data_IF_908392712781
#
_entry.id   IF_908392712781
#
_cell.length_a   1.000
_cell.length_b   1.000
_cell.length_c   1.000
_cell.angle_alpha   90.00
_cell.angle_beta   90.00
_cell.angle_gamma   90.00
#
_symmetry.space_group_name_H-M   'P 1'
#
loop_
_entity.id
_entity.type
_entity.pdbx_description
1 polymer ?
#
# COMPACT_ATOMS: atom_id res chain seq x y z
N UNK A 1 22.19 66.74 -11.85
CA UNK A 1 21.42 66.13 -11.49
C UNK A 1 21.83 64.27 -11.48
N UNK A 2 22.40 63.90 -10.18
CA UNK A 2 23.40 62.97 -10.17
C UNK A 2 22.39 61.54 -10.03
N UNK A 3 22.16 60.73 -11.15
CA UNK A 3 21.72 59.75 -11.49
C UNK A 3 22.60 58.29 -10.22
N UNK A 4 21.73 58.43 -8.84
CA UNK A 4 21.97 57.14 -8.41
C UNK A 4 21.63 55.63 -9.14
N UNK A 5 22.14 55.08 -9.45
CA UNK A 5 22.02 53.96 -10.03
C UNK A 5 22.00 52.77 -8.72
N UNK A 6 20.79 52.46 -8.21
CA UNK A 6 20.92 51.65 -7.11
C UNK A 6 20.82 50.11 -7.73
N UNK A 7 21.99 49.14 -7.60
CA UNK A 7 22.48 47.74 -7.67
C UNK A 7 21.84 46.75 -6.92
N UNK A 8 20.67 46.60 -6.86
CA UNK A 8 19.82 44.99 -6.07
C UNK A 8 20.88 44.25 -6.47
N UNK A 9 22.14 43.62 -5.65
CA UNK A 9 22.33 42.30 -5.13
C UNK A 9 21.34 41.45 -5.01
N UNK A 10 20.39 40.65 -6.14
CA UNK A 10 20.17 39.53 -5.42
C UNK A 10 21.26 38.21 -4.97
N UNK A 11 20.86 38.44 -4.08
CA UNK A 11 21.73 37.05 -3.81
C UNK A 11 21.70 35.83 -4.81
N UNK A 12 22.40 35.70 -5.24
CA UNK A 12 22.44 33.95 -6.31
C UNK A 12 22.62 32.75 -5.29
N UNK A 13 21.71 32.22 -4.96
CA UNK A 13 21.27 31.18 -3.97
C UNK A 13 21.39 30.35 -5.23
N UNK A 14 22.81 29.40 -4.24
CA UNK A 14 22.92 28.22 -5.79
C UNK A 14 22.11 27.32 -4.86
N UNK A 15 21.58 26.32 -6.24
CA UNK A 15 20.85 25.34 -6.30
C UNK A 15 21.51 24.54 -5.00
N UNK A 16 22.70 24.67 -5.19
CA UNK A 16 23.55 23.23 -4.01
C UNK A 16 23.05 23.74 -2.16
N UNK A 17 22.54 25.06 -2.27
CA UNK A 17 22.00 24.99 -0.62
C UNK A 17 21.07 25.21 -0.56
N UNK A 18 20.09 24.96 -1.37
CA UNK A 18 18.57 24.29 -0.96
C UNK A 18 18.74 23.09 -0.78
N UNK A 19 19.29 22.34 -1.14
CA UNK A 19 19.37 20.78 -0.77
C UNK A 19 19.82 20.83 0.88
N UNK A 20 20.65 21.58 1.43
CA UNK A 20 21.04 21.71 2.81
C UNK A 20 19.77 22.66 3.92
N UNK A 21 18.56 22.73 2.94
CA UNK A 21 17.78 23.48 4.15
C UNK A 21 16.86 22.64 3.75
N UNK A 22 16.92 22.30 2.55
CA UNK A 22 15.34 21.02 2.55
C UNK A 22 15.20 20.12 4.39
N UNK A 23 16.37 19.69 4.76
CA UNK A 23 16.09 18.32 5.37
C UNK A 23 15.47 18.83 6.68
N UNK A 24 15.32 20.08 7.08
CA UNK A 24 14.43 20.65 8.36
C UNK A 24 13.33 20.53 8.35
N UNK A 25 12.14 20.33 7.05
CA UNK A 25 10.58 19.55 7.02
C UNK A 25 10.47 18.51 6.30
N UNK A 26 11.76 17.97 6.27
CA UNK A 26 11.82 16.09 5.41
C UNK A 26 10.99 15.76 6.63
N UNK A 27 9.97 15.04 6.24
CA UNK A 27 9.75 13.44 7.26
C UNK A 27 10.86 12.72 7.87
N UNK A 28 10.88 12.64 8.85
CA UNK A 28 12.08 11.16 8.57
C UNK A 28 12.01 9.98 7.81
N UNK A 29 13.24 9.23 7.39
CA UNK A 29 13.27 8.44 5.95
C UNK A 29 13.59 7.67 6.41
N UNK A 30 13.17 6.39 6.53
CA UNK A 30 14.13 4.80 6.63
C UNK A 30 14.48 4.51 5.19
N UNK A 31 15.53 3.77 5.07
CA UNK A 31 16.21 3.07 4.45
C UNK A 31 14.70 1.68 3.98
N UNK A 32 14.64 0.95 4.69
CA UNK A 32 13.83 -0.05 4.92
C UNK A 32 13.20 -0.56 6.53
N UNK A 33 12.08 -1.09 6.90
CA UNK A 33 11.45 -1.68 7.49
C UNK A 33 11.14 -3.02 7.37
N UNK A 34 10.92 -4.15 8.42
CA UNK A 34 10.70 -5.74 8.19
C UNK A 34 9.19 -5.65 9.02
N UNK A 35 8.42 -6.71 8.76
CA UNK A 35 7.76 -6.28 9.80
C UNK A 35 7.82 -6.69 11.23
N UNK A 36 8.57 -8.02 11.45
CA UNK A 36 9.33 -8.01 12.85
C UNK A 36 9.25 -7.01 13.63
N UNK A 37 9.91 -5.88 12.89
CA UNK A 37 10.44 -4.52 13.31
C UNK A 37 8.96 -3.64 14.29
N UNK A 38 8.10 -3.88 13.24
CA UNK A 38 6.67 -3.44 13.29
C UNK A 38 6.17 -3.73 14.78
N UNK A 39 6.54 -4.68 15.00
CA UNK A 39 5.80 -5.50 16.55
C UNK A 39 6.71 -5.60 17.84
N UNK A 40 7.91 -4.62 17.05
CA UNK A 40 9.00 -4.98 18.39
C UNK A 40 8.63 -3.63 19.39
N UNK A 41 8.41 -3.55 20.33
CA UNK A 41 7.93 -2.70 21.10
C UNK A 41 9.57 -2.05 21.42
N UNK A 42 10.23 -2.10 21.57
CA UNK A 42 11.95 -1.34 21.70
C UNK A 42 11.94 -0.43 20.73
N UNK A 43 12.01 -1.29 19.15
CA UNK A 43 11.54 -0.58 17.65
C UNK A 43 10.77 0.48 18.02
N UNK A 44 9.61 0.34 17.81
CA UNK A 44 8.17 1.23 18.01
C UNK A 44 8.42 2.40 19.00
N UNK A 45 8.85 2.63 19.96
CA UNK A 45 9.47 3.70 20.98
C UNK A 45 10.42 4.93 20.08
N UNK A 46 11.11 4.36 18.80
CA UNK A 46 12.06 4.99 18.40
C UNK A 46 11.56 5.59 16.98
N UNK A 47 10.73 5.32 16.74
CA UNK A 47 10.13 5.81 15.31
C UNK A 47 9.27 6.66 15.69
N UNK A 48 9.60 7.46 14.78
CA UNK A 48 8.49 8.96 14.57
C UNK A 48 6.97 8.55 13.82
N UNK A 49 5.55 8.78 14.45
CA UNK A 49 4.74 9.01 13.62
C UNK A 49 5.19 9.13 11.93
N UNK A 50 4.41 8.68 10.91
CA UNK A 50 4.36 8.91 9.70
C UNK A 50 6.03 9.49 8.63
N UNK A 51 6.92 8.03 9.30
CA UNK A 51 8.02 8.00 9.27
C UNK A 51 7.94 7.45 7.90
N UNK A 52 8.23 8.16 6.49
CA UNK A 52 8.67 7.79 5.31
C UNK A 52 9.47 6.63 5.16
N UNK A 53 9.31 5.42 4.62
CA UNK A 53 9.61 3.78 3.65
C UNK A 53 10.25 3.65 2.65
N UNK A 54 11.35 3.61 2.26
CA UNK A 54 11.64 3.16 0.48
C UNK A 54 11.10 1.50 0.40
N UNK A 55 11.48 0.78 1.74
CA UNK A 55 11.52 -0.34 1.26
C UNK A 55 10.53 -1.51 2.59
N UNK A 56 9.05 -2.25 2.11
CA UNK A 56 8.80 -2.68 3.61
C UNK A 56 9.15 -4.40 3.41
N UNK A 57 9.44 -5.32 4.00
CA UNK A 57 9.21 -6.46 4.17
C UNK A 57 8.13 -6.95 5.21
N UNK A 58 7.06 -7.51 4.01
CA UNK A 58 5.77 -8.03 4.85
C UNK A 58 6.07 -9.11 5.59
N UNK A 59 5.18 -9.61 6.09
CA UNK A 59 4.84 -10.59 7.21
C UNK A 59 5.29 -11.95 6.19
N UNK A 60 4.86 -11.90 5.43
CA UNK A 60 5.07 -13.22 4.34
C UNK A 60 6.35 -12.88 3.70
N UNK A 61 7.19 -12.32 4.26
CA UNK A 61 8.55 -12.39 3.41
C UNK A 61 8.50 -11.14 1.64
N UNK A 62 7.36 -10.47 1.49
CA UNK A 62 7.52 -10.04 0.43
C UNK A 62 8.10 -8.48 0.82
N UNK A 63 8.83 -8.01 0.04
CA UNK A 63 9.50 -6.87 -0.05
C UNK A 63 8.92 -6.27 -1.30
N UNK A 64 8.00 -5.02 -0.82
CA UNK A 64 7.37 -3.79 -1.35
C UNK A 64 8.59 -2.59 -1.27
N UNK A 65 8.51 -2.10 -2.27
CA UNK A 65 9.16 -0.83 -3.10
C UNK A 65 8.52 -0.01 -3.39
N UNK A 66 8.67 1.58 -3.28
CA UNK A 66 8.45 2.46 -4.18
C UNK A 66 8.70 2.47 -5.51
N UNK A 67 7.50 2.40 -6.21
CA UNK A 67 7.44 2.16 -7.73
C UNK A 67 6.86 0.65 -8.07
N UNK A 68 6.72 -0.24 -7.07
CA UNK A 68 6.12 -1.52 -7.29
C UNK A 68 4.60 -1.42 -7.20
N UNK A 69 4.24 -2.34 -8.37
CA UNK A 69 2.67 -2.44 -8.74
C UNK A 69 2.11 -3.58 -8.28
N UNK A 70 1.06 -3.32 -6.93
CA UNK A 70 0.07 -3.88 -6.82
C UNK A 70 -1.17 -4.38 -7.24
N UNK A 71 -1.80 -5.33 -7.37
CA UNK A 71 -3.19 -5.66 -7.46
C UNK A 71 -4.42 -5.49 -6.38
N UNK A 72 -5.46 -4.40 -6.92
CA UNK A 72 -6.40 -4.23 -5.85
C UNK A 72 -7.44 -6.00 -5.44
N UNK A 73 -7.42 -6.24 -4.74
CA UNK A 73 -8.25 -7.52 -4.81
C UNK A 73 -10.03 -7.41 -4.94
N UNK A 74 -10.35 -8.33 -4.02
CA UNK A 74 -12.01 -8.33 -4.03
C UNK A 74 -12.27 -7.67 -1.96
N UNK A 75 -13.24 -6.58 -2.56
CA UNK A 75 -13.87 -6.17 -1.18
C UNK A 75 -14.36 -7.15 -0.38
N UNK A 76 -13.93 -6.98 0.88
CA UNK A 76 -14.08 -7.57 2.08
C UNK A 76 -14.89 -7.17 3.10
N UNK A 77 -16.22 -7.45 3.63
CA UNK A 77 -16.83 -7.07 4.29
C UNK A 77 -16.49 -7.12 6.03
N UNK A 78 -16.37 -6.99 7.27
CA UNK A 78 -16.38 -6.96 8.90
C UNK A 78 -16.78 -8.38 9.16
N UNK A 79 -17.40 -8.90 8.48
CA UNK A 79 -18.27 -10.34 8.78
C UNK A 79 -17.89 -11.33 7.88
N UNK A 80 -16.50 -11.33 7.23
CA UNK A 80 -16.20 -12.04 6.29
C UNK A 80 -16.57 -12.55 5.15
N UNK A 81 -17.84 -12.02 4.71
CA UNK A 81 -18.33 -12.57 3.42
C UNK A 81 -17.79 -11.59 2.41
N UNK A 82 -17.90 -11.57 1.11
CA UNK A 82 -17.42 -11.04 -0.01
C UNK A 82 -18.72 -10.54 -0.24
N UNK A 83 -19.43 -9.52 -0.69
CA UNK A 83 -20.87 -9.02 -1.27
C UNK A 83 -20.42 -7.89 -2.22
N UNK A 84 -20.93 -8.73 -3.59
CA UNK A 84 -20.72 -7.18 -4.27
C UNK A 84 -21.43 -6.30 -4.68
N UNK A 85 -20.80 -4.89 -4.42
CA UNK A 85 -21.63 -4.13 -4.38
C UNK A 85 -20.60 -3.17 -3.34
N UNK A 86 -19.72 -3.96 -1.77
CA UNK A 86 -19.92 -3.29 -0.85
C UNK A 86 -18.26 -2.38 -1.32
N UNK A 87 -17.70 -1.66 -0.12
CA UNK A 87 -16.50 -1.00 -0.09
C UNK A 87 -15.81 -1.79 0.63
N UNK A 88 -14.49 -1.67 0.07
CA UNK A 88 -13.32 -1.95 0.81
C UNK A 88 -12.75 -1.16 2.15
N UNK A 89 -12.38 -2.49 2.96
CA UNK A 89 -12.37 -1.27 4.17
C UNK A 89 -10.92 -1.22 4.63
N UNK A 90 -10.10 -1.30 4.10
CA UNK A 90 -8.65 -1.44 4.07
C UNK A 90 -8.45 -0.71 3.21
N UNK A 91 -8.72 0.09 2.38
CA UNK A 91 -8.73 0.73 1.06
C UNK A 91 -9.32 2.12 0.94
N UNK A 92 -8.89 3.34 0.80
CA UNK A 92 -9.67 4.36 1.02
C UNK A 92 -9.07 5.12 -0.58
N UNK A 93 -9.86 5.98 -0.77
CA UNK A 93 -9.99 7.10 -1.71
C UNK A 93 -9.03 8.53 -1.36
N UNK A 94 -8.09 9.03 -1.87
CA UNK A 94 -7.36 10.56 -1.50
C UNK A 94 -6.16 9.62 -0.59
N UNK A 95 -5.60 11.04 -0.18
CA UNK A 95 -4.35 11.04 0.95
C UNK A 95 -5.28 11.20 2.74
N UNK A 96 -5.11 9.86 2.85
CA UNK A 96 -5.33 10.23 4.30
C UNK A 96 -4.06 9.42 5.12
N UNK A 97 -3.99 10.61 5.91
CA UNK A 97 -3.20 10.15 7.33
C UNK A 97 -3.80 10.22 8.16
N UNK A 98 -3.62 9.45 9.21
CA UNK A 98 -4.31 9.03 10.81
C UNK A 98 -6.20 8.71 10.52
N UNK A 99 -6.04 8.59 11.80
CA UNK A 99 -7.33 8.05 12.36
C UNK A 99 -8.51 9.07 11.93
N UNK A 100 -8.61 9.64 10.64
CA UNK A 100 -10.10 10.36 10.35
C UNK A 100 -11.24 9.60 10.18
N UNK A 101 -12.07 9.85 10.78
CA UNK A 101 -13.37 9.25 11.64
C UNK A 101 -14.44 9.52 10.37
N UNK A 102 -14.01 10.33 9.18
CA UNK A 102 -14.52 10.10 7.62
C UNK A 102 -13.88 9.57 6.46
N UNK A 103 -13.76 8.66 5.80
CA UNK A 103 -13.12 7.48 4.87
C UNK A 103 -14.26 7.61 4.03
N UNK A 104 -14.02 7.95 2.50
CA UNK A 104 -14.39 7.67 1.36
C UNK A 104 -13.55 6.14 1.01
N UNK A 105 -14.42 5.23 1.51
CA UNK A 105 -13.84 4.04 0.94
C UNK A 105 -13.89 3.13 -0.18
N UNK A 106 -12.89 2.55 -0.87
CA UNK A 106 -12.99 2.48 -2.49
C UNK A 106 -13.89 1.15 -2.55
N UNK A 107 -14.70 1.78 -4.00
CA UNK A 107 -15.43 0.61 -4.85
C UNK A 107 -15.29 -0.47 -5.05
N UNK A 108 -15.93 -0.98 -4.70
CA UNK A 108 -15.38 -2.73 -5.33
C UNK A 108 -15.03 -2.77 -6.72
N UNK A 109 -15.88 -1.85 -7.95
CA UNK A 109 -15.53 -2.00 -8.90
C UNK A 109 -14.07 -1.94 -9.19
N UNK A 110 -13.15 -1.43 -8.39
CA UNK A 110 -11.75 -1.36 -8.56
C UNK A 110 -11.11 -2.64 -8.37
N UNK A 111 -11.86 -3.94 -8.17
CA UNK A 111 -11.38 -5.56 -8.04
C UNK A 111 -10.14 -5.62 -9.21
N UNK A 112 -9.10 -6.32 -9.24
CA UNK A 112 -8.52 -6.80 -10.51
C UNK A 112 -7.65 -5.35 -10.86
N UNK A 113 -7.68 -4.33 -10.27
CA UNK A 113 -7.03 -2.82 -10.83
C UNK A 113 -5.71 -2.84 -10.69
N UNK A 114 -4.79 -2.69 -11.16
CA UNK A 114 -3.33 -2.55 -10.86
C UNK A 114 -2.93 -1.02 -10.23
N UNK A 115 -2.06 -0.71 -9.38
CA UNK A 115 -2.23 0.18 -8.94
C UNK A 115 -0.36 0.12 -8.33
N UNK A 116 0.58 1.05 -8.52
CA UNK A 116 1.57 2.07 -8.77
C UNK A 116 2.14 2.46 -7.05
N UNK A 117 2.80 2.22 -6.22
CA UNK A 117 3.60 2.62 -4.78
C UNK A 117 3.90 3.74 -5.10
N UNK A 118 3.46 4.81 -4.33
CA UNK A 118 3.74 6.22 -4.49
C UNK A 118 4.63 6.23 -3.05
N UNK A 119 4.08 6.26 -2.04
CA UNK A 119 5.28 6.16 -0.82
C UNK A 119 4.34 5.29 0.18
N UNK A 120 5.39 5.17 1.07
CA UNK A 120 4.79 3.57 2.08
C UNK A 120 5.25 5.05 3.71
N UNK A 121 4.61 4.70 4.47
CA UNK A 121 4.80 5.22 5.60
C UNK A 121 4.56 4.22 6.70
N UNK A 122 5.09 4.26 7.84
CA UNK A 122 5.31 3.76 9.29
C UNK A 122 3.98 4.45 9.94
N UNK A 123 3.25 4.54 10.52
CA UNK A 123 2.46 4.68 11.62
C UNK A 123 2.18 3.81 12.81
N UNK A 124 1.81 4.88 13.62
CA UNK A 124 1.41 4.13 15.11
C UNK A 124 0.00 4.23 15.16
N UNK A 125 -0.55 3.14 15.65
CA UNK A 125 -1.68 2.67 15.93
C UNK A 125 -2.71 3.46 17.04
N UNK A 126 -3.59 4.23 16.96
CA UNK A 126 -4.57 5.29 17.90
C UNK A 126 -3.81 6.22 18.07
N UNK A 127 -2.64 7.00 17.16
CA UNK A 127 -2.25 7.87 17.24
C UNK A 127 -3.36 9.53 16.39
N UNK A 128 -3.72 10.12 17.49
CA UNK A 128 -4.61 10.94 17.40
C UNK A 128 -4.02 12.37 17.63
N UNK A 129 -2.77 12.75 16.93
CA UNK A 129 -2.05 13.92 17.26
C UNK A 129 -0.97 14.53 18.59
N UNK A 130 -0.22 15.06 18.64
CA UNK A 130 0.56 15.43 19.54
C UNK A 130 -0.34 15.72 20.70
N UNK A 131 -0.01 14.53 21.65
CA UNK A 131 -0.46 14.56 23.40
C UNK A 131 0.53 13.66 23.84
N UNK A 132 0.89 15.16 24.75
CA UNK A 132 2.20 14.22 25.63
C UNK A 132 1.86 13.27 26.56
N UNK A 133 1.08 12.80 26.85
CA UNK A 133 0.00 11.76 27.55
C UNK A 133 0.00 10.46 26.93
N UNK A 134 0.24 10.05 25.98
CA UNK A 134 -0.14 9.58 25.04
C UNK A 134 1.47 8.53 24.82
N UNK A 135 1.05 7.56 25.15
CA UNK A 135 1.73 6.72 25.34
C UNK A 135 2.12 6.11 24.01
N UNK A 136 2.81 6.22 23.38
CA UNK A 136 3.46 5.66 21.60
C UNK A 136 3.61 4.59 22.31
N UNK A 137 4.76 4.42 23.22
CA UNK A 137 5.57 2.85 23.40
C UNK A 137 4.84 1.40 23.32
N UNK A 138 3.77 1.70 23.53
CA UNK A 138 3.22 0.10 23.78
C UNK A 138 2.58 -0.60 22.34
N UNK A 139 2.00 0.37 21.46
CA UNK A 139 1.18 -0.22 20.53
C UNK A 139 2.49 -0.34 19.12
N UNK A 140 1.81 -1.39 18.41
CA UNK A 140 2.47 -2.07 17.23
C UNK A 140 2.56 -0.85 16.31
N UNK A 141 3.24 -1.10 15.49
CA UNK A 141 3.30 -0.01 13.82
C UNK A 141 2.31 -0.68 13.07
N UNK A 142 1.55 -0.08 12.02
CA UNK A 142 1.26 -0.62 10.81
C UNK A 142 1.50 0.50 10.03
N UNK A 143 1.50 -0.11 8.70
CA UNK A 143 2.31 0.37 7.51
C UNK A 143 0.97 0.57 6.31
N UNK A 144 0.90 2.09 6.13
CA UNK A 144 0.36 2.71 5.24
C UNK A 144 1.20 3.23 4.30
N UNK A 145 0.36 2.94 2.75
CA UNK A 145 0.72 3.03 1.22
C UNK A 145 0.14 3.70 0.72
N UNK A 146 0.85 4.70 0.19
CA UNK A 146 -0.09 5.78 -1.13
C UNK A 146 0.02 5.12 -2.38
N UNK A 147 -0.86 4.83 -2.99
CA UNK A 147 -0.75 4.33 -4.46
C UNK A 147 -1.36 5.21 -5.39
N UNK A 148 -0.69 5.68 -6.44
CA UNK A 148 -1.29 6.25 -7.50
C UNK A 148 -2.77 4.99 -8.41
N UNK A 149 -3.93 5.75 -8.29
CA UNK A 149 -4.94 5.02 -9.33
C UNK A 149 -4.49 5.00 -10.76
N UNK A 150 -5.03 4.00 -11.71
CA UNK A 150 -5.38 3.54 -12.97
C UNK A 150 -6.21 4.87 -13.47
N UNK A 151 -5.58 5.73 -14.46
CA UNK A 151 -6.73 6.76 -15.06
C UNK A 151 -7.64 6.15 -15.35
N UNK A 152 -8.62 6.86 -14.71
CA UNK A 152 -10.48 6.93 -14.55
C UNK A 152 -10.48 7.04 -15.87
N UNK A 153 -10.98 6.43 -16.92
CA UNK A 153 -12.05 7.34 -17.98
C UNK A 153 -13.05 7.62 -17.97
N UNK A 154 -13.31 8.84 -18.41
CA UNK A 154 -14.56 9.58 -17.87
C UNK A 154 -15.25 10.02 -16.46
N UNK A 155 -14.34 10.69 -15.80
CA UNK A 155 -14.92 11.60 -14.34
C UNK A 155 -15.28 12.83 -14.91
N UNK A 156 -15.98 13.20 -14.51
CA UNK A 156 -16.65 14.61 -15.00
C UNK A 156 -16.04 15.85 -14.11
N UNK A 157 -15.01 15.91 -14.04
CA UNK A 157 -13.93 16.42 -12.80
C UNK A 157 -14.44 18.27 -12.65
N UNK A 158 -15.12 18.25 -12.30
CA UNK A 158 -15.45 19.96 -11.50
C UNK A 158 -14.60 20.87 -11.21
N UNK A 159 -13.78 20.11 -10.26
CA UNK A 159 -12.45 20.93 -9.86
C UNK A 159 -11.13 20.13 -9.71
N UNK A 160 -10.17 21.15 -9.86
CA UNK A 160 -8.68 20.67 -10.31
C UNK A 160 -8.26 19.56 -8.93
N UNK A 161 -8.66 20.43 -7.82
CA UNK A 161 -8.02 19.71 -6.31
C UNK A 161 -9.15 17.83 -6.36
N UNK A 162 -10.40 18.12 -6.53
CA UNK A 162 -11.08 16.43 -6.72
C UNK A 162 -10.42 15.88 -7.91
N UNK A 163 -9.79 16.26 -8.98
CA UNK A 163 -9.35 15.18 -10.14
C UNK A 163 -7.98 14.90 -9.26
N UNK A 164 -6.74 15.72 -8.78
CA UNK A 164 -6.09 14.87 -8.31
C UNK A 164 -5.89 14.24 -6.59
N UNK A 165 -7.14 14.49 -5.91
CA UNK A 165 -7.25 13.47 -5.02
C UNK A 165 -7.50 12.85 -5.32
N UNK A 166 -8.85 12.36 -6.55
CA UNK A 166 -9.69 10.70 -6.95
C UNK A 166 -8.22 9.81 -7.53
N UNK A 167 -7.36 10.61 -8.16
CA UNK A 167 -5.93 9.43 -8.36
C UNK A 167 -5.40 9.14 -7.73
N UNK A 168 -4.98 9.06 -6.50
CA UNK A 168 -4.54 8.48 -5.62
C UNK A 168 -5.48 7.53 -4.49
N UNK A 169 -5.35 6.59 -3.93
CA UNK A 169 -5.46 6.21 -3.16
C UNK A 169 -4.52 5.60 -2.03
N UNK A 170 -5.08 5.33 -0.70
CA UNK A 170 -4.56 4.95 0.53
C UNK A 170 -5.26 3.76 1.06
N UNK A 171 -3.99 2.55 0.98
CA UNK A 171 -4.36 1.57 1.69
C UNK A 171 -3.72 1.72 3.13
N UNK A 172 -5.02 1.83 3.86
CA UNK A 172 -4.73 2.17 5.23
C UNK A 172 -3.54 1.22 6.18
N UNK A 173 -3.76 0.07 6.08
CA UNK A 173 -2.98 -0.80 6.41
C UNK A 173 -2.79 -2.47 5.94
N UNK A 174 -1.52 -2.47 4.97
CA UNK A 174 -1.11 -3.28 4.11
C UNK A 174 -0.96 -4.46 4.68
N UNK A 175 -0.67 -5.26 6.06
CA UNK A 175 -0.94 -6.38 5.84
C UNK A 175 -2.36 -7.09 6.36
N UNK A 176 -3.12 -5.64 6.62
CA UNK A 176 -4.39 -6.40 7.10
C UNK A 176 -5.03 -6.50 5.57
N UNK A 177 -5.12 -5.50 4.55
CA UNK A 177 -5.28 -5.68 3.21
C UNK A 177 -5.21 -6.96 2.32
N UNK A 178 -3.58 -7.32 2.65
CA UNK A 178 -3.31 -8.69 2.38
C UNK A 178 -3.97 -9.62 2.77
N UNK A 179 -4.61 -9.55 3.96
CA UNK A 179 -4.99 -10.43 5.02
C UNK A 179 -6.67 -10.91 4.23
N UNK A 180 -6.93 -10.09 4.30
CA UNK A 180 -8.84 -9.89 3.89
C UNK A 180 -8.46 -10.12 2.04
N UNK A 181 -7.28 -10.08 1.64
CA UNK A 181 -7.50 -10.10 0.41
C UNK A 181 -7.95 -9.01 -0.69
N UNK A 182 -7.67 -7.71 -0.12
CA UNK A 182 -8.54 -6.42 -0.38
C UNK A 182 -7.00 -6.14 -1.69
N UNK A 183 -5.63 -6.66 -1.31
CA UNK A 183 -4.96 -6.58 -2.38
C UNK A 183 -4.35 -7.79 -2.28
N UNK A 184 -3.70 -8.10 -3.04
CA UNK A 184 -3.16 -9.39 -3.59
C UNK A 184 -2.00 -9.91 -2.87
N UNK A 185 -1.84 -10.33 -2.30
CA UNK A 185 -0.36 -10.66 -1.66
C UNK A 185 0.74 -11.54 -3.09
N UNK A 186 1.43 -10.94 -3.50
CA UNK A 186 2.33 -12.25 -4.63
C UNK A 186 2.79 -13.25 -4.18
N UNK A 187 3.14 -13.31 -2.58
CA UNK A 187 3.68 -14.58 -1.55
C UNK A 187 3.03 -15.56 -1.39
N UNK A 188 1.36 -15.16 -1.02
CA UNK A 188 0.32 -15.65 -0.30
C UNK A 188 0.91 -17.25 -0.92
N UNK A 189 0.83 -18.09 0.23
CA UNK A 189 1.37 -19.35 -0.31
C UNK A 189 0.19 -19.95 -0.29
N UNK A 190 -0.62 -20.72 -1.58
CA UNK A 190 -2.00 -21.28 -1.48
C UNK A 190 -1.76 -22.27 -0.40
N UNK A 191 -2.81 -22.38 0.57
CA UNK A 191 -3.36 -23.53 1.65
C UNK A 191 -3.48 -24.74 0.67
N UNK A 192 -3.66 -25.92 1.43
CA UNK A 192 -3.93 -27.07 0.41
C UNK A 192 -5.14 -27.41 0.07
N UNK A 193 -6.03 -26.76 0.44
CA UNK A 193 -7.92 -26.95 -0.49
C UNK A 193 -7.59 -25.71 -1.74
N UNK A 194 -7.11 -24.15 -1.56
CA UNK A 194 -7.12 -23.41 -2.30
C UNK A 194 -5.84 -24.32 -3.90
N UNK A 195 -5.42 -24.94 -3.47
CA UNK A 195 -4.68 -25.43 -4.19
C UNK A 195 -5.38 -26.31 -5.40
N UNK A 196 -5.70 -27.27 -4.55
CA UNK A 196 -6.69 -28.67 -4.49
C UNK A 196 -7.51 -28.16 -5.71
N UNK A 197 -8.48 -26.83 -5.25
CA UNK A 197 -9.12 -26.41 -6.02
C UNK A 197 -8.44 -25.79 -7.36
N UNK A 198 -7.88 -24.97 -7.28
CA UNK A 198 -7.21 -24.58 -8.42
C UNK A 198 -6.95 -25.40 -9.36
N UNK A 199 -6.29 -27.05 -8.67
CA UNK A 199 -5.94 -27.82 -10.11
C UNK A 199 -6.82 -28.67 -10.43
N UNK A 200 -8.46 -28.51 -9.78
CA UNK A 200 -9.52 -29.37 -10.05
C UNK A 200 -9.72 -28.16 -11.45
N UNK A 201 -10.17 -26.76 -11.41
CA UNK A 201 -10.49 -26.38 -12.15
C UNK A 201 -9.91 -26.02 -13.23
N UNK A 202 -8.40 -26.27 -13.16
CA UNK A 202 -7.42 -26.19 -14.23
C UNK A 202 -7.27 -27.48 -14.77
N UNK A 203 -7.85 -28.45 -14.24
CA UNK A 203 -8.18 -29.81 -14.93
C UNK A 203 -9.10 -30.00 -16.13
N UNK A 204 -10.62 -29.18 -15.60
CA UNK A 204 -11.92 -28.57 -16.11
C UNK A 204 -11.20 -27.95 -17.21
N UNK A 205 -10.94 -27.13 -17.13
CA UNK A 205 -10.45 -26.15 -18.20
C UNK A 205 -9.44 -26.73 -19.25
N UNK A 206 -8.40 -27.57 -18.97
CA UNK A 206 -7.69 -28.44 -20.06
C UNK A 206 -8.56 -29.68 -20.41
N UNK A 207 -9.75 -30.04 -19.84
CA UNK A 207 -10.69 -31.42 -20.17
C UNK A 207 -11.87 -30.60 -21.28
N UNK A 208 -11.79 -29.54 -21.04
CA UNK A 208 -12.69 -28.50 -21.92
C UNK A 208 -11.78 -28.36 -23.27
N UNK A 209 -10.46 -28.10 -23.43
CA UNK A 209 -9.33 -27.52 -24.48
C UNK A 209 -9.57 -26.62 -24.23
N UNK A 210 -9.84 -25.65 -23.23
CA UNK A 210 -9.73 -24.62 -22.93
C UNK A 210 -8.56 -24.04 -22.43
N UNK A 211 -7.32 -24.79 -22.51
CA UNK A 211 -6.04 -25.00 -21.45
C UNK A 211 -5.13 -25.50 -21.81
N UNK A 212 -4.10 -25.45 -22.63
CA UNK A 212 -2.77 -26.34 -23.30
C UNK A 212 -2.49 -27.16 -22.34
N UNK A 213 -1.96 -28.32 -22.40
CA UNK A 213 -1.35 -29.21 -22.11
C UNK A 213 -0.15 -28.88 -21.23
N UNK A 214 0.78 -27.63 -21.93
CA UNK A 214 1.78 -27.49 -21.27
C UNK A 214 1.46 -26.58 -20.13
N UNK A 215 1.03 -25.80 -20.14
CA UNK A 215 0.15 -25.09 -19.23
C UNK A 215 -0.40 -26.08 -17.84
N UNK A 216 -1.05 -26.96 -18.13
CA UNK A 216 -1.91 -27.52 -16.82
C UNK A 216 -0.48 -28.52 -16.31
N UNK A 217 -0.15 -28.70 -17.21
CA UNK A 217 1.37 -29.86 -16.44
C UNK A 217 2.49 -28.81 -15.54
N UNK A 218 2.52 -27.35 -16.31
CA UNK A 218 3.19 -26.42 -15.01
C UNK A 218 2.35 -26.56 -14.01
N UNK A 219 1.16 -25.60 -14.13
CA UNK A 219 0.66 -26.01 -12.66
C UNK A 219 0.36 -27.09 -11.86
N UNK A 220 0.31 -28.51 -12.82
CA UNK A 220 0.35 -29.48 -11.60
C UNK A 220 1.47 -29.76 -10.88
N UNK A 221 2.97 -29.65 -11.50
CA UNK A 221 3.65 -29.27 -10.63
C UNK A 221 4.41 -28.40 -9.81
N UNK A 222 4.21 -26.83 -9.57
CA UNK A 222 3.83 -26.09 -9.13
C UNK A 222 2.86 -26.44 -8.09
N UNK A 223 1.33 -26.83 -7.75
CA UNK A 223 0.51 -27.10 -6.97
C UNK A 223 0.87 -28.31 -6.02
N UNK A 224 1.66 -29.59 -6.90
CA UNK A 224 1.18 -30.65 -5.80
C UNK A 224 2.70 -31.25 -4.89
N UNK A 225 3.43 -30.24 -4.89
CA UNK A 225 4.04 -30.29 -3.49
C UNK A 225 3.12 -29.45 -2.17
N UNK A 226 2.25 -28.51 -2.74
CA UNK A 226 1.72 -27.64 -1.73
C UNK A 226 0.33 -28.86 -1.34
N UNK A 227 0.18 -29.39 -2.06
CA UNK A 227 -1.13 -30.43 -1.62
C UNK A 227 -0.34 -32.02 -1.04
N UNK A 228 0.53 -32.67 -1.46
CA UNK A 228 1.21 -33.01 -0.92
C UNK A 228 2.02 -33.33 0.61
N UNK A 229 2.71 -32.07 1.16
CA UNK A 229 3.00 -31.55 1.97
C UNK A 229 1.69 -31.92 3.15
N UNK A 230 1.80 -32.68 3.94
CA UNK A 230 0.67 -32.78 5.38
C UNK A 230 1.74 -31.90 6.04
N UNK A 231 1.35 -30.70 6.61
CA UNK A 231 1.46 -30.28 7.73
C UNK A 231 1.01 -31.11 8.39
#
# INVERSE_FOLDING_TARGET
MKKIIILTLLPFISYSQIDKILPIFSSPQLEKIVYSQTQDIDYVKNIKNNTTVESYETKDKHIMKVGDTLTIGTAYNKKGRNILGDLFSNIATGNIKGTTKERDYLPHSYNGQKVIIESIYVMHEKYNGYNPLYNRKQMPLYILVYAKRPKVQNVNIKNISTALSHKRITIVDIEKAFSFGEVINPVKKLNREEAIKKLKEAKDLFELDLMSKSEYEKLRLELTPIITNKN
#
